data_IF_824011403264
#
_entry.id   IF_824011403264
#
_cell.length_a   1.000
_cell.length_b   1.000
_cell.length_c   1.000
_cell.angle_alpha   90.00
_cell.angle_beta   90.00
_cell.angle_gamma   90.00
#
_symmetry.space_group_name_H-M   'P 1'
#
loop_
_entity.id
_entity.type
_entity.pdbx_description
1 polymer ?
#
# COMPACT_ATOMS: atom_id res chain seq x y z
N UNK A 1 4.29 -6.04 -10.87
CA UNK A 1 4.44 -4.58 -10.94
C UNK A 1 5.04 -3.91 -12.13
N UNK A 2 4.47 -2.99 -12.83
CA UNK A 2 4.33 -2.69 -14.16
C UNK A 2 5.00 -0.93 -13.59
N UNK A 3 6.35 -0.59 -13.37
CA UNK A 3 6.66 1.05 -13.11
C UNK A 3 6.92 1.18 -14.34
N UNK A 4 6.18 2.23 -14.27
CA UNK A 4 5.94 3.20 -15.95
C UNK A 4 7.13 4.03 -15.68
N UNK A 5 8.53 3.48 -16.34
CA UNK A 5 9.58 4.34 -16.85
C UNK A 5 9.80 4.85 -17.50
N UNK A 6 9.60 6.18 -17.49
CA UNK A 6 10.16 7.34 -18.26
C UNK A 6 10.08 8.85 -18.43
N UNK A 7 11.19 9.24 -16.92
CA UNK A 7 11.53 10.41 -16.47
C UNK A 7 10.33 11.24 -16.07
N UNK A 8 10.33 11.16 -15.23
CA UNK A 8 9.69 12.19 -13.86
C UNK A 8 9.96 11.98 -12.53
N UNK A 9 11.36 12.10 -11.86
CA UNK A 9 11.50 12.13 -10.88
C UNK A 9 10.79 13.51 -10.02
N UNK A 10 9.44 13.75 -9.89
CA UNK A 10 8.57 14.43 -8.98
C UNK A 10 8.55 14.33 -7.98
N UNK A 11 9.04 15.10 -6.79
CA UNK A 11 9.00 15.05 -5.17
C UNK A 11 7.63 14.08 -4.47
N UNK A 12 6.82 14.32 -5.53
CA UNK A 12 5.49 13.64 -5.06
C UNK A 12 5.47 12.14 -5.51
N UNK A 13 6.15 11.88 -6.42
CA UNK A 13 6.12 10.39 -7.23
C UNK A 13 7.29 9.51 -6.21
N UNK A 14 8.13 10.34 -5.88
CA UNK A 14 9.61 9.63 -4.59
C UNK A 14 8.82 9.49 -3.22
N UNK A 15 8.27 10.08 -3.03
CA UNK A 15 7.66 9.97 -1.41
C UNK A 15 6.45 9.27 -1.76
N UNK A 16 5.76 8.94 -2.92
CA UNK A 16 4.10 8.02 -2.83
C UNK A 16 5.04 6.67 -2.85
N UNK A 17 5.84 6.49 -3.34
CA UNK A 17 7.20 4.65 -3.29
C UNK A 17 7.76 4.12 -2.60
N UNK A 18 8.65 5.84 -1.79
CA UNK A 18 9.70 5.38 -1.03
C UNK A 18 9.47 5.74 0.95
N UNK A 19 8.61 6.96 1.22
CA UNK A 19 8.43 7.27 2.30
C UNK A 19 7.12 7.23 2.58
N UNK A 20 5.89 7.46 1.61
CA UNK A 20 4.49 6.85 1.81
C UNK A 20 4.25 5.63 2.53
N UNK A 21 3.66 5.33 3.66
CA UNK A 21 3.42 4.17 3.91
C UNK A 21 1.70 3.40 3.80
N UNK A 22 1.77 2.95 2.93
CA UNK A 22 0.06 3.10 2.39
C UNK A 22 -0.38 1.54 3.38
N UNK A 23 -1.81 2.10 3.68
CA UNK A 23 -2.72 1.85 4.65
C UNK A 23 -2.79 0.16 4.20
N UNK A 24 -3.25 0.20 2.83
CA UNK A 24 -3.91 -0.62 1.67
C UNK A 24 -2.82 -1.69 1.28
N UNK A 25 -1.61 -1.58 1.94
CA UNK A 25 -0.35 -2.70 2.29
C UNK A 25 -0.06 -2.68 3.37
N UNK A 26 -0.98 -2.33 4.44
CA UNK A 26 -0.53 -2.92 6.14
C UNK A 26 0.81 -2.08 5.72
N UNK A 27 0.72 -0.60 5.50
CA UNK A 27 1.91 0.69 6.09
C UNK A 27 3.55 0.36 5.64
N UNK A 28 2.88 -0.63 4.44
CA UNK A 28 4.77 -0.54 3.72
C UNK A 28 4.59 0.38 2.47
N UNK A 29 6.05 0.63 2.12
CA UNK A 29 6.13 1.21 1.09
C UNK A 29 5.84 0.68 -0.32
N UNK A 30 5.94 0.88 -1.76
CA UNK A 30 5.66 0.66 -2.61
C UNK A 30 7.14 0.08 -3.00
N UNK A 31 8.01 0.48 -2.43
CA UNK A 31 9.57 0.06 -3.32
C UNK A 31 9.16 -0.87 -1.95
N UNK A 32 9.17 -0.61 -0.84
CA UNK A 32 9.64 -2.18 0.30
C UNK A 32 8.93 -3.02 -0.33
N UNK A 33 7.26 -3.68 -0.94
CA UNK A 33 6.90 -4.98 -1.39
C UNK A 33 7.37 -4.82 -2.55
N UNK A 34 8.27 -4.09 -3.15
CA UNK A 34 8.70 -4.46 -4.72
C UNK A 34 9.59 -5.46 -4.46
N UNK A 35 10.52 -4.77 -3.70
CA UNK A 35 11.58 -5.49 -3.07
C UNK A 35 11.47 -7.05 -1.95
N UNK A 36 9.85 -7.53 -1.78
CA UNK A 36 9.69 -8.51 -0.98
C UNK A 36 10.48 -8.47 0.67
N UNK A 37 10.35 -7.28 0.94
CA UNK A 37 10.84 -7.10 2.55
C UNK A 37 9.67 -6.89 3.04
N UNK A 38 8.51 -6.50 3.04
CA UNK A 38 6.99 -6.76 3.39
C UNK A 38 6.92 -8.02 4.46
N UNK A 39 7.30 -9.08 3.81
CA UNK A 39 7.37 -10.39 4.88
C UNK A 39 8.01 -9.95 6.38
N UNK A 40 9.01 -10.00 6.19
CA UNK A 40 10.09 -9.40 7.54
C UNK A 40 9.32 -8.37 8.18
N UNK A 41 9.25 -7.41 7.91
CA UNK A 41 8.91 -6.16 8.27
C UNK A 41 7.47 -5.96 8.92
N UNK A 42 6.47 -7.05 8.30
CA UNK A 42 5.20 -7.11 8.72
C UNK A 42 5.44 -8.71 10.11
N UNK A 43 6.47 -8.86 9.90
CA UNK A 43 6.69 -10.48 11.20
C UNK A 43 6.22 -9.19 12.24
N UNK A 44 7.97 -8.73 11.77
CA UNK A 44 8.52 -7.81 13.31
C UNK A 44 7.91 -7.19 14.13
N UNK A 45 6.52 -6.30 13.11
CA UNK A 45 5.29 -5.59 13.94
C UNK A 45 5.01 -5.98 14.60
N UNK A 46 4.63 -7.40 13.88
CA UNK A 46 3.41 -8.42 14.93
C UNK A 46 4.01 -8.75 16.14
N UNK A 47 5.42 -9.12 16.28
CA UNK A 47 6.03 -9.31 17.38
C UNK A 47 5.88 -8.21 18.45
N UNK A 48 6.32 -6.52 17.77
CA UNK A 48 5.97 -5.87 18.82
C UNK A 48 4.50 -5.53 19.31
N UNK A 49 3.85 -5.00 18.63
CA UNK A 49 2.33 -5.08 18.99
C UNK A 49 2.30 -6.49 20.11
N UNK A 50 2.65 -7.81 20.03
CA UNK A 50 2.20 -8.51 20.78
C UNK A 50 2.65 -8.32 22.00
N UNK A 51 3.83 -7.66 21.94
CA UNK A 51 5.04 -7.12 23.13
C UNK A 51 4.03 -6.30 23.96
N UNK A 52 3.86 -5.46 23.22
CA UNK A 52 3.27 -4.18 23.43
C UNK A 52 1.64 -4.04 24.20
N UNK A 53 1.14 -4.69 24.08
CA UNK A 53 -0.46 -5.71 24.20
C UNK A 53 0.03 -6.31 25.29
N UNK A 54 0.93 -7.05 25.67
CA UNK A 54 1.36 -8.25 26.89
C UNK A 54 1.25 -7.16 27.78
N UNK A 55 2.18 -6.13 27.88
CA UNK A 55 2.43 -5.25 28.96
C UNK A 55 1.88 -4.45 29.40
N UNK A 56 0.91 -4.02 28.34
CA UNK A 56 -0.40 -3.07 29.55
C UNK A 56 -1.87 -3.47 28.65
N UNK A 57 -2.12 -4.52 28.68
CA UNK A 57 -3.57 -5.43 28.24
C UNK A 57 -4.18 -3.85 28.34
N UNK A 58 -4.97 -3.38 29.43
CA UNK A 58 -6.00 -2.66 29.80
C UNK A 58 -6.30 -1.24 28.56
N UNK A 59 -4.73 -1.41 27.90
CA UNK A 59 -4.87 -0.08 26.81
C UNK A 59 -5.94 -0.72 25.69
N UNK A 60 -6.01 -1.94 25.49
CA UNK A 60 -6.08 -2.02 24.03
C UNK A 60 -7.61 -2.54 24.13
N UNK A 61 -8.37 -1.98 23.68
CA UNK A 61 -9.84 -2.52 23.83
C UNK A 61 -9.67 -3.94 22.79
N UNK A 62 -9.33 -4.24 22.17
CA UNK A 62 -9.56 -5.49 21.26
C UNK A 62 -7.78 -6.01 21.05
N UNK A 63 -7.72 -6.58 19.87
CA UNK A 63 -6.71 -7.52 19.40
C UNK A 63 -5.82 -6.62 18.86
N UNK A 64 -4.62 -6.88 18.59
CA UNK A 64 -3.38 -6.32 17.82
C UNK A 64 -3.89 -5.66 16.75
N UNK A 65 -3.59 -4.80 15.38
CA UNK A 65 -3.38 -4.65 14.61
C UNK A 65 -3.22 -5.97 13.65
N UNK A 66 -3.76 -6.25 12.24
CA UNK A 66 -3.72 -7.54 11.21
C UNK A 66 -2.22 -6.97 10.38
N UNK A 67 -1.19 -7.83 11.19
CA UNK A 67 0.35 -7.58 10.30
C UNK A 67 0.95 -8.59 9.71
N UNK A 68 -0.42 -9.61 9.18
CA UNK A 68 -0.04 -10.83 8.00
C UNK A 68 0.23 -9.78 6.67
N UNK A 69 0.99 -11.06 6.02
CA UNK A 69 1.34 -10.47 4.52
C UNK A 69 0.33 -10.20 3.68
N UNK A 70 0.21 -9.66 2.29
CA UNK A 70 -0.66 -9.34 1.43
C UNK A 70 -0.37 -10.00 0.60
N UNK A 71 -0.97 -10.85 -0.11
CA UNK A 71 -0.22 -11.50 -1.54
C UNK A 71 -0.99 -10.86 -2.90
N UNK A 72 -2.17 -10.06 -2.89
CA UNK A 72 -2.71 -9.37 -3.90
C UNK A 72 -3.18 -8.06 -3.76
N UNK A 73 -1.99 -6.59 -4.62
CA UNK A 73 -3.03 -5.73 -4.49
C UNK A 73 -3.02 -5.12 -6.08
N UNK A 74 -4.08 -4.27 -5.95
CA UNK A 74 -4.50 -3.65 -7.46
C UNK A 74 -4.21 -2.20 -7.27
N UNK A 75 -3.09 -1.84 -8.20
CA UNK A 75 -3.16 -0.41 -8.40
C UNK A 75 -4.02 1.06 -9.02
N UNK A 76 -4.85 -0.09 -9.87
CA UNK A 76 -5.96 1.27 -10.07
C UNK A 76 -7.00 -0.03 -10.39
N UNK A 77 -8.39 0.18 -9.97
CA UNK A 77 -9.68 -0.61 -10.12
C UNK A 77 -9.63 -0.71 -11.87
N UNK A 78 -10.19 -1.11 -12.41
CA UNK A 78 -9.98 -0.69 -14.12
C UNK A 78 -11.55 0.06 -14.11
N UNK A 79 -11.55 0.99 -14.50
CA UNK A 79 -12.53 1.71 -14.57
C UNK A 79 -13.63 1.84 -15.72
N UNK A 80 -14.64 1.02 -15.41
CA UNK A 80 -15.65 0.90 -16.53
C UNK A 80 -15.22 1.75 -17.52
N UNK A 81 -14.74 1.56 -18.35
CA UNK A 81 -15.23 2.36 -19.85
C UNK A 81 -16.27 3.29 -20.02
N UNK A 82 -16.25 4.38 -19.35
CA UNK A 82 -17.77 5.24 -19.68
C UNK A 82 -17.76 5.36 -21.12
N UNK A 83 -19.17 4.76 -21.55
CA UNK A 83 -19.16 4.85 -22.96
C UNK A 83 -19.48 5.66 -23.98
N UNK A 84 -19.96 7.20 -23.53
CA UNK A 84 -19.93 8.48 -23.90
C UNK A 84 -18.53 9.13 -24.41
N UNK A 85 -18.56 8.47 -25.52
CA UNK A 85 -17.19 9.30 -26.86
C UNK A 85 -18.88 10.73 -27.04
N UNK A 86 -18.19 11.50 -27.24
CA UNK A 86 -18.69 12.71 -27.74
C UNK A 86 -18.60 12.55 -29.01
N UNK A 87 -20.09 12.39 -29.69
CA UNK A 87 -20.21 12.74 -31.24
C UNK A 87 -18.91 13.89 -31.96
N UNK A 88 -18.00 13.26 -32.74
CA UNK A 88 -17.81 14.08 -33.26
C UNK A 88 -18.38 14.60 -34.34
N UNK A 89 -18.49 16.19 -34.50
CA UNK A 89 -19.20 17.23 -35.36
C UNK A 89 -18.06 16.74 -36.72
N UNK A 90 -19.46 16.36 -37.76
CA UNK A 90 -18.90 16.21 -39.32
C UNK A 90 -19.38 17.90 -39.93
N UNK A 91 -18.50 18.05 -40.56
CA UNK A 91 -18.88 19.61 -41.09
C UNK A 91 -20.11 20.09 -41.93
#
# INVERSE_FOLDING_TARGET
>A
MRVFGSELSSPGVHWYNHEHRHSAIRFITPAQRHLKLDEAILAERAKVYAAARNANPNRWSGGTRNWSPITEVHLNPQTPKDQNQPEKLAA
#
